data_IF_933705780033
#
_entry.id   IF_933705780033
#
_cell.length_a   1.000
_cell.length_b   1.000
_cell.length_c   1.000
_cell.angle_alpha   90.00
_cell.angle_beta   90.00
_cell.angle_gamma   90.00
#
_symmetry.space_group_name_H-M   'P 1'
#
loop_
_entity.id
_entity.type
_entity.pdbx_description
1 polymer ?
#
# COMPACT_ATOMS: atom_id res chain seq x y z
N UNK A 1 -9.06 -23.64 -31.49
CA UNK A 1 -7.94 -22.81 -30.84
C UNK A 1 -8.12 -21.10 -30.77
N UNK A 2 -7.28 -20.69 -29.66
CA UNK A 2 -7.65 -19.69 -29.26
C UNK A 2 -5.95 -18.88 -29.18
N UNK A 3 -5.13 -19.95 -29.49
CA UNK A 3 -3.69 -19.44 -29.12
C UNK A 3 -2.65 -19.90 -29.86
N UNK A 4 -1.78 -18.68 -30.26
CA UNK A 4 -0.64 -18.59 -31.47
C UNK A 4 -0.03 -20.07 -31.16
N UNK A 5 1.13 -20.19 -32.31
CA UNK A 5 2.04 -21.29 -32.52
C UNK A 5 2.50 -21.49 -31.10
N UNK A 6 3.10 -20.92 -30.30
CA UNK A 6 3.64 -20.98 -29.12
C UNK A 6 2.64 -21.31 -27.90
N UNK A 7 1.16 -21.65 -28.07
CA UNK A 7 0.50 -22.35 -26.99
C UNK A 7 -0.07 -21.46 -26.10
N UNK A 8 0.98 -20.52 -25.63
CA UNK A 8 0.92 -19.23 -24.69
C UNK A 8 0.13 -17.67 -25.05
N UNK A 9 0.27 -17.56 -25.19
CA UNK A 9 0.12 -15.90 -26.32
C UNK A 9 -1.42 -16.53 -27.15
N UNK A 10 -2.71 -15.61 -26.85
CA UNK A 10 -3.70 -15.79 -27.46
C UNK A 10 -3.17 -15.35 -28.87
N UNK A 11 -4.09 -15.26 -29.82
CA UNK A 11 -4.56 -15.18 -31.46
C UNK A 11 -5.67 -14.35 -31.15
N UNK A 12 -5.85 -13.74 -32.61
CA UNK A 12 -6.98 -12.55 -32.23
C UNK A 12 -7.81 -13.09 -31.66
N UNK A 13 -8.60 -14.37 -32.28
CA UNK A 13 -9.72 -14.36 -31.73
C UNK A 13 -9.98 -14.70 -30.22
N UNK A 14 -8.57 -15.18 -29.75
CA UNK A 14 -8.49 -15.27 -28.09
C UNK A 14 -8.28 -14.19 -27.26
N UNK A 15 -7.64 -13.35 -27.99
CA UNK A 15 -7.25 -11.88 -27.64
C UNK A 15 -9.15 -11.01 -27.61
N UNK A 16 -9.33 -10.81 -28.24
CA UNK A 16 -10.89 -10.71 -28.59
C UNK A 16 -11.49 -11.35 -27.54
N UNK A 17 -11.89 -12.47 -27.39
CA UNK A 17 -12.84 -13.24 -26.02
C UNK A 17 -12.24 -12.63 -24.74
N UNK A 18 -10.68 -12.87 -24.69
CA UNK A 18 -10.63 -11.98 -23.10
C UNK A 18 -10.67 -10.95 -22.92
N UNK A 19 -10.69 -9.62 -24.27
CA UNK A 19 -11.27 -8.60 -23.87
C UNK A 19 -13.08 -8.47 -24.26
N UNK A 20 -13.40 -9.46 -23.95
CA UNK A 20 -15.45 -9.72 -23.74
C UNK A 20 -15.23 -9.79 -22.40
N UNK A 21 -14.41 -10.99 -21.95
CA UNK A 21 -14.77 -11.46 -20.58
C UNK A 21 -14.22 -10.55 -19.66
N UNK A 22 -13.06 -9.84 -19.78
CA UNK A 22 -12.84 -8.53 -19.32
C UNK A 22 -13.96 -6.81 -19.06
N UNK A 23 -14.31 -7.37 -20.21
CA UNK A 23 -15.12 -5.58 -20.60
C UNK A 23 -16.36 -6.78 -19.06
N UNK A 24 -17.05 -7.26 -19.89
CA UNK A 24 -18.13 -8.03 -19.02
C UNK A 24 -17.88 -7.57 -16.89
N UNK A 25 -16.83 -8.57 -16.79
CA UNK A 25 -16.55 -8.06 -15.22
C UNK A 25 -16.27 -7.30 -14.92
N UNK A 26 -15.75 -6.14 -15.71
CA UNK A 26 -15.60 -4.33 -15.63
C UNK A 26 -16.54 -3.83 -15.39
N UNK A 27 -17.42 -4.57 -16.40
CA UNK A 27 -19.06 -3.67 -16.04
C UNK A 27 -19.83 -4.04 -14.73
N UNK A 28 -19.60 -5.33 -14.40
CA UNK A 28 -20.17 -5.80 -13.15
C UNK A 28 -19.45 -4.77 -12.05
N UNK A 29 -18.00 -4.82 -11.86
CA UNK A 29 -17.21 -4.06 -11.03
C UNK A 29 -17.79 -2.64 -10.47
N UNK A 30 -17.67 -1.87 -11.84
CA UNK A 30 -18.51 -0.76 -12.54
C UNK A 30 -19.91 -0.36 -11.85
N UNK A 31 -20.66 -1.55 -12.09
CA UNK A 31 -22.07 -1.31 -12.03
C UNK A 31 -22.23 -1.66 -10.57
N UNK A 32 -21.83 -2.37 -9.69
CA UNK A 32 -21.49 -2.57 -8.43
C UNK A 32 -21.04 -0.83 -7.96
N UNK A 33 -21.33 -0.14 -8.29
CA UNK A 33 -20.93 1.56 -7.75
C UNK A 33 -21.29 1.62 -5.95
N UNK A 34 -21.49 0.46 -5.39
CA UNK A 34 -21.77 1.14 -4.60
C UNK A 34 -20.24 1.22 -3.44
N UNK A 35 -19.91 2.84 -3.48
CA UNK A 35 -19.34 3.38 -2.98
C UNK A 35 -17.60 3.28 -3.12
N UNK A 36 -17.76 4.15 -4.04
CA UNK A 36 -15.83 4.41 -4.38
C UNK A 36 -15.25 4.63 -2.53
N UNK A 37 -14.42 4.11 -2.15
CA UNK A 37 -13.72 4.74 -0.84
C UNK A 37 -12.45 5.34 -1.77
N UNK A 38 -12.77 6.87 -1.23
CA UNK A 38 -11.81 7.55 -1.42
C UNK A 38 -11.08 7.65 -0.32
N UNK A 39 -9.23 8.10 -0.65
CA UNK A 39 -8.69 8.10 0.15
C UNK A 39 -8.63 9.43 0.88
N UNK A 40 -8.67 10.13 1.88
CA UNK A 40 -8.07 11.27 2.58
C UNK A 40 -6.44 11.08 2.47
N UNK A 41 -6.48 11.91 1.59
CA UNK A 41 -4.49 12.69 1.70
C UNK A 41 -3.71 13.52 2.13
N UNK A 42 -2.58 12.79 3.30
CA UNK A 42 -2.27 13.67 3.78
C UNK A 42 -0.93 13.48 3.79
N UNK A 43 -0.67 14.38 3.94
CA UNK A 43 1.45 14.67 3.80
C UNK A 43 1.61 14.37 5.45
N UNK A 44 3.07 13.35 5.16
CA UNK A 44 3.67 13.25 6.33
C UNK A 44 4.81 13.59 6.13
N UNK A 45 5.15 14.02 5.57
CA UNK A 45 6.77 14.45 5.00
C UNK A 45 6.69 15.13 4.30
N UNK A 46 8.15 16.47 4.42
CA UNK A 46 8.68 17.39 3.31
C UNK A 46 9.54 17.01 3.28
N UNK A 47 10.66 16.64 1.79
CA UNK A 47 11.60 17.10 1.49
C UNK A 47 12.20 18.37 1.28
N UNK A 48 13.99 17.62 1.25
CA UNK A 48 14.32 18.82 1.46
C UNK A 48 14.15 20.20 -0.24
N UNK A 49 13.89 19.17 -1.21
CA UNK A 49 13.95 20.15 -2.36
C UNK A 49 12.18 20.46 -2.67
N UNK A 50 11.90 20.64 -1.19
CA UNK A 50 10.10 21.13 -1.00
C UNK A 50 9.48 20.12 -1.69
N UNK A 51 9.36 19.15 -2.26
CA UNK A 51 8.68 18.12 -2.30
C UNK A 51 8.08 17.27 -1.05
N UNK A 52 6.64 16.16 -1.13
CA UNK A 52 6.58 16.14 0.11
C UNK A 52 6.19 14.64 -0.54
N UNK A 53 5.82 13.84 0.66
CA UNK A 53 4.97 12.46 0.91
C UNK A 53 3.52 12.54 1.48
N UNK A 54 3.14 11.72 0.82
CA UNK A 54 1.80 11.50 1.66
C UNK A 54 1.19 10.07 1.68
N UNK A 55 0.43 9.97 2.42
CA UNK A 55 -0.08 8.52 3.31
C UNK A 55 -1.66 8.86 2.67
N UNK A 56 -2.12 7.77 2.04
CA UNK A 56 -3.27 7.88 1.35
C UNK A 56 -4.10 6.91 2.41
N UNK A 57 -5.17 7.37 3.14
CA UNK A 57 -5.80 7.24 4.23
C UNK A 57 -7.47 6.49 3.79
N UNK A 58 -7.80 5.01 4.03
CA UNK A 58 -8.91 4.75 4.07
C UNK A 58 -9.39 4.27 5.31
N UNK A 59 -10.48 4.94 5.41
CA UNK A 59 -11.30 4.93 7.11
C UNK A 59 -12.47 3.92 6.67
N UNK A 60 -12.82 2.89 8.00
CA UNK A 60 -14.31 2.66 7.83
C UNK A 60 -15.30 3.61 7.63
N UNK A 61 -16.48 3.28 7.07
CA UNK A 61 -17.21 4.13 6.82
C UNK A 61 -18.37 4.29 8.78
N UNK A 62 -18.50 3.51 9.19
CA UNK A 62 -19.45 3.37 10.47
C UNK A 62 -18.05 3.54 11.84
N UNK A 63 -16.72 4.35 11.81
CA UNK A 63 -16.94 4.68 12.92
C UNK A 63 -17.01 5.41 13.94
N UNK A 64 -17.64 5.38 15.00
CA UNK A 64 -18.10 5.84 16.46
C UNK A 64 -16.52 6.46 17.00
N UNK A 65 -17.29 8.05 17.46
CA UNK A 65 -15.91 8.79 18.09
C UNK A 65 -15.68 7.75 19.16
N UNK A 66 -14.13 7.97 19.67
CA UNK A 66 -13.41 6.85 20.66
C UNK A 66 -13.06 5.45 20.34
N UNK A 67 -13.82 5.18 19.23
CA UNK A 67 -13.37 3.57 18.52
C UNK A 67 -11.90 3.44 18.35
N UNK A 68 -11.11 2.63 18.05
CA UNK A 68 -9.66 2.56 18.02
C UNK A 68 -10.24 1.36 17.11
N UNK A 69 -9.29 0.79 15.87
CA UNK A 69 -9.41 0.32 14.61
C UNK A 69 -7.96 -0.27 14.42
N UNK A 70 -7.83 -1.51 14.05
CA UNK A 70 -6.62 -1.95 13.54
C UNK A 70 -6.68 -1.28 12.00
N UNK A 71 -5.00 -1.13 12.01
CA UNK A 71 -4.28 -0.47 10.55
C UNK A 71 -3.33 -1.43 9.86
N UNK A 72 -3.63 -1.19 8.33
CA UNK A 72 -2.95 -2.20 7.35
C UNK A 72 -2.25 -1.06 6.76
N UNK A 73 -1.04 -0.95 6.74
CA UNK A 73 -0.34 -0.37 5.76
C UNK A 73 0.38 -0.69 4.49
N UNK A 74 0.21 -0.27 3.94
CA UNK A 74 0.67 -1.08 2.23
C UNK A 74 2.04 -0.33 1.65
N UNK A 75 2.76 -0.32 0.96
CA UNK A 75 4.33 -0.18 0.44
C UNK A 75 4.15 -0.67 -0.88
N UNK A 76 3.80 0.26 -1.83
CA UNK A 76 3.84 -0.41 -3.51
C UNK A 76 4.95 -1.19 -3.91
N UNK A 77 5.39 -2.06 -5.31
CA UNK A 77 6.52 -2.49 -5.87
C UNK A 77 6.58 -1.13 -7.27
N UNK A 78 7.66 -1.75 -7.67
CA UNK A 78 8.48 -0.98 -8.41
C UNK A 78 9.68 -1.24 -8.37
N UNK A 79 10.69 -2.15 -7.60
CA UNK A 79 12.14 -1.40 -7.72
C UNK A 79 12.85 -0.72 -7.14
N UNK A 80 12.13 0.11 -6.19
CA UNK A 80 11.93 1.40 -5.76
C UNK A 80 12.34 2.35 -6.36
N UNK A 81 12.19 2.25 -7.88
CA UNK A 81 12.80 3.15 -9.44
C UNK A 81 11.31 3.69 -9.68
N UNK A 82 10.15 3.22 -10.00
CA UNK A 82 8.67 3.57 -10.11
C UNK A 82 7.46 3.08 -9.45
N UNK A 83 6.53 3.65 -9.23
CA UNK A 83 4.92 2.86 -8.40
C UNK A 83 4.16 4.15 -8.08
N UNK A 84 3.67 4.13 -7.57
CA UNK A 84 2.75 5.08 -6.95
C UNK A 84 1.77 4.12 -5.96
N UNK A 85 1.00 4.94 -4.87
CA UNK A 85 0.21 4.35 -4.41
C UNK A 85 -1.17 3.97 -4.79
N UNK A 86 -1.51 4.32 -6.00
CA UNK A 86 -2.38 3.81 -6.84
C UNK A 86 -2.85 2.42 -6.36
N UNK A 87 -1.48 1.30 -6.66
CA UNK A 87 -1.29 0.36 -7.00
C UNK A 87 -1.87 -0.50 -5.30
N UNK A 88 -2.51 -0.27 -4.82
CA UNK A 88 -3.14 -0.78 -3.35
C UNK A 88 -4.22 -0.45 -3.25
N UNK A 89 -4.70 0.52 -3.71
CA UNK A 89 -6.23 0.94 -3.32
C UNK A 89 -7.63 0.33 -3.10
N UNK A 90 -7.20 -0.77 -4.09
CA UNK A 90 -7.98 -1.67 -4.00
C UNK A 90 -8.32 -2.55 -2.44
N UNK A 91 -7.30 -3.26 -2.39
CA UNK A 91 -6.65 -3.99 -0.70
C UNK A 91 -6.83 -2.84 0.28
N UNK A 92 -6.70 -1.12 0.04
CA UNK A 92 -7.03 -0.77 1.32
C UNK A 92 -8.63 -0.50 1.43
N UNK A 93 -9.25 -0.47 0.31
CA UNK A 93 -10.57 -0.08 0.32
C UNK A 93 -11.39 -1.40 0.40
N UNK A 94 -10.84 -2.65 0.30
CA UNK A 94 -11.54 -3.58 1.09
C UNK A 94 -11.20 -3.73 2.43
N UNK A 95 -9.87 -3.55 2.83
CA UNK A 95 -9.90 -3.60 4.57
C UNK A 95 -10.22 -2.73 5.35
N UNK A 96 -10.66 -1.28 4.66
CA UNK A 96 -11.44 -0.56 5.18
C UNK A 96 -12.92 -0.96 5.24
N UNK A 97 -13.89 -1.69 4.31
CA UNK A 97 -14.97 -2.07 4.32
C UNK A 97 -15.01 -3.11 4.94
N UNK A 98 -13.59 -3.80 5.84
CA UNK A 98 -14.02 -4.85 6.79
C UNK A 98 -13.52 -4.04 8.08
N UNK A 99 -13.53 -3.24 8.61
CA UNK A 99 -13.74 -1.85 9.52
C UNK A 99 -12.21 -1.64 10.14
N UNK A 100 -11.10 -1.83 9.15
CA UNK A 100 -9.94 -1.78 9.18
C UNK A 100 -9.53 -0.33 9.11
N UNK A 101 -8.70 0.68 9.35
CA UNK A 101 -8.02 1.71 8.60
C UNK A 101 -6.63 1.05 7.67
N UNK A 102 -6.92 1.69 6.53
CA UNK A 102 -6.00 0.91 5.72
C UNK A 102 -5.29 2.11 5.11
N UNK A 103 -4.06 2.24 4.86
CA UNK A 103 -3.20 3.10 4.27
C UNK A 103 -2.52 2.75 3.27
N UNK A 104 -1.84 3.23 2.21
CA UNK A 104 -1.15 3.56 1.25
C UNK A 104 0.04 4.69 1.26
N UNK A 105 1.15 3.83 1.20
CA UNK A 105 2.30 5.07 1.57
C UNK A 105 2.85 5.32 0.07
N UNK A 106 2.85 6.77 0.15
CA UNK A 106 3.67 7.48 -0.78
C UNK A 106 5.39 7.25 -0.41
N UNK A 107 6.48 7.11 -0.96
CA UNK A 107 7.48 6.94 -0.34
C UNK A 107 8.65 7.25 -1.53
N UNK A 108 9.74 8.16 -1.66
CA UNK A 108 10.73 8.16 -2.55
C UNK A 108 11.23 7.22 -3.43
N UNK A 109 11.32 7.34 -4.49
CA UNK A 109 11.73 6.17 -5.88
C UNK A 109 13.01 7.23 -6.44
N UNK A 110 13.32 5.96 -7.23
CA UNK A 110 14.76 6.36 -7.90
C UNK A 110 14.58 7.60 -9.02
N UNK A 111 13.24 7.13 -10.06
CA UNK A 111 12.82 8.02 -10.90
C UNK A 111 12.28 8.99 -10.86
N UNK A 112 12.03 9.68 -9.70
CA UNK A 112 11.13 10.62 -9.72
C UNK A 112 12.29 11.80 -8.80
N UNK A 113 12.66 11.12 -7.51
CA UNK A 113 13.51 11.90 -6.45
C UNK A 113 14.68 11.43 -6.15
N UNK A 114 15.41 10.84 -7.29
CA UNK A 114 17.12 10.50 -7.56
C UNK A 114 17.51 9.14 -5.96
N UNK A 115 16.64 8.82 -5.39
CA UNK A 115 16.53 7.74 -4.22
C UNK A 115 16.66 6.72 -4.22
N UNK A 116 17.63 6.63 -3.58
CA UNK A 116 18.12 4.55 -3.27
C UNK A 116 16.96 3.88 -2.52
N UNK A 117 17.08 2.43 -2.35
CA UNK A 117 16.10 1.65 -1.49
C UNK A 117 16.47 2.43 -0.33
N UNK A 118 17.66 2.58 0.47
CA UNK A 118 17.61 3.36 1.95
C UNK A 118 16.77 3.96 2.05
N UNK A 119 16.82 5.45 0.88
CA UNK A 119 16.06 6.56 1.51
C UNK A 119 14.38 5.94 1.25
N UNK A 120 13.71 5.54 0.47
CA UNK A 120 12.56 4.38 1.12
C UNK A 120 12.09 3.93 1.84
N UNK A 121 13.31 3.00 2.57
CA UNK A 121 13.05 2.51 3.55
C UNK A 121 12.84 4.11 4.86
N UNK A 122 13.87 4.52 4.78
CA UNK A 122 13.76 5.49 5.82
C UNK A 122 12.19 6.34 5.69
N UNK A 123 11.98 6.86 4.51
CA UNK A 123 10.69 7.31 4.38
C UNK A 123 9.33 5.91 5.02
N UNK A 124 9.55 4.80 4.96
CA UNK A 124 8.83 3.78 5.02
C UNK A 124 8.60 3.52 6.94
N UNK A 125 9.43 3.68 7.69
CA UNK A 125 10.03 4.50 8.84
C UNK A 125 9.03 5.57 9.52
N UNK A 126 9.66 6.58 8.48
CA UNK A 126 8.61 7.78 9.31
C UNK A 126 7.34 7.92 9.11
N UNK A 127 6.62 7.44 7.58
CA UNK A 127 5.32 6.76 7.53
C UNK A 127 4.53 5.81 8.95
N UNK A 128 5.15 5.25 9.23
CA UNK A 128 4.97 4.10 10.53
C UNK A 128 4.76 4.61 12.05
N UNK A 129 6.08 6.06 12.06
CA UNK A 129 5.81 6.71 13.55
C UNK A 129 5.10 7.78 12.81
N UNK A 130 4.57 8.38 12.00
CA UNK A 130 3.88 9.37 11.82
C UNK A 130 2.42 8.92 12.68
N UNK A 131 2.25 7.54 11.61
CA UNK A 131 0.83 7.47 11.60
C UNK A 131 0.12 6.88 13.65
N UNK A 132 1.26 6.65 14.28
CA UNK A 132 1.15 5.95 15.47
C UNK A 132 1.36 7.13 16.28
N UNK A 133 1.98 8.65 16.12
CA UNK A 133 1.52 9.89 16.53
C UNK A 133 0.69 10.60 16.38
N UNK A 134 -0.24 10.25 15.33
CA UNK A 134 -1.61 10.97 14.98
C UNK A 134 -2.46 9.73 15.15
N UNK A 135 -2.36 8.80 15.95
CA UNK A 135 -3.16 7.44 16.17
C UNK A 135 -4.88 7.78 16.67
N UNK A 136 -4.47 8.91 17.38
CA UNK A 136 -6.22 9.16 17.82
C UNK A 136 -6.66 10.14 16.51
N UNK A 137 -6.32 10.54 16.12
CA UNK A 137 -6.93 11.73 14.75
C UNK A 137 -7.44 10.81 13.72
N UNK A 138 -7.01 9.77 13.46
CA UNK A 138 -7.56 8.58 12.30
C UNK A 138 -7.92 7.37 12.66
N UNK A 139 -8.29 7.40 14.87
CA UNK A 139 -8.96 6.38 14.90
C UNK A 139 -8.24 5.58 14.86
N UNK A 140 -7.33 5.19 14.94
CA UNK A 140 -6.23 3.82 14.92
C UNK A 140 -5.77 3.66 16.08
N UNK A 141 -5.79 2.15 16.05
CA UNK A 141 -4.95 1.63 17.20
C UNK A 141 -3.27 1.24 17.68
N UNK A 142 -2.41 2.37 17.69
CA UNK A 142 -1.29 2.30 17.82
C UNK A 142 -0.53 0.97 18.17
N UNK A 143 -1.27 -0.26 18.42
CA UNK A 143 -0.50 -1.63 18.86
C UNK A 143 -1.01 -2.18 18.26
N UNK A 144 -1.73 -2.37 17.08
CA UNK A 144 -2.22 -3.22 15.89
C UNK A 144 -2.10 -2.43 14.39
N UNK A 145 -1.10 -2.35 14.17
CA UNK A 145 0.01 -2.06 13.12
C UNK A 145 0.10 -2.66 11.92
N UNK A 146 -0.40 -3.68 10.97
CA UNK A 146 0.15 -4.46 10.39
C UNK A 146 1.08 -3.66 9.13
N UNK A 147 2.12 -4.37 8.61
CA UNK A 147 2.32 -3.49 7.39
C UNK A 147 2.15 -4.25 5.98
N UNK A 148 2.27 -4.12 4.93
CA UNK A 148 2.08 -5.17 3.91
C UNK A 148 2.36 -4.53 2.80
N UNK A 149 2.91 -5.88 1.98
CA UNK A 149 3.66 -5.08 0.53
C UNK A 149 4.01 -5.73 -0.69
N UNK A 150 4.13 -5.59 -2.11
CA UNK A 150 4.65 -6.62 -3.06
C UNK A 150 5.86 -6.13 -3.54
N UNK A 151 6.83 -7.18 -3.84
CA UNK A 151 7.77 -6.76 -4.53
C UNK A 151 8.52 -6.01 -3.72
N UNK A 152 9.37 -4.59 -4.53
CA UNK A 152 9.87 -3.89 -3.86
C UNK A 152 9.40 -2.80 -2.13
N UNK A 153 8.24 -2.99 -2.18
CA UNK A 153 7.18 -2.99 -1.15
C UNK A 153 6.90 -3.65 0.30
N UNK A 154 7.20 -5.32 -0.91
CA UNK A 154 7.25 -6.24 -0.07
C UNK A 154 8.61 -6.27 1.07
N UNK A 155 9.88 -6.31 0.71
CA UNK A 155 11.09 -5.73 1.16
C UNK A 155 11.12 -4.89 2.14
N UNK A 156 10.23 -3.21 1.61
CA UNK A 156 10.11 -2.78 3.03
C UNK A 156 9.42 -3.17 4.33
N UNK A 157 8.21 -3.58 3.37
CA UNK A 157 7.13 -4.30 5.01
C UNK A 157 7.96 -5.22 5.85
N UNK A 158 8.88 -6.09 5.48
CA UNK A 158 9.95 -7.15 5.73
C UNK A 158 10.84 -6.66 6.61
N UNK A 159 11.79 -5.64 5.93
CA UNK A 159 12.79 -4.96 6.77
C UNK A 159 11.92 -3.75 7.77
N UNK A 160 10.94 -3.51 7.86
CA UNK A 160 10.43 -3.02 8.65
C UNK A 160 10.26 -3.51 10.07
N UNK A 161 9.96 -5.03 9.97
CA UNK A 161 9.59 -6.01 10.71
C UNK A 161 10.83 -6.35 11.21
N UNK A 162 12.42 -6.27 10.60
CA UNK A 162 13.48 -6.98 10.90
C UNK A 162 14.71 -6.46 11.38
N UNK A 163 14.70 -4.68 11.00
CA UNK A 163 15.87 -3.88 10.82
C UNK A 163 15.62 -3.71 12.20
N UNK A 164 16.69 -3.40 13.07
CA UNK A 164 16.85 -2.40 14.25
C UNK A 164 16.07 -3.45 15.35
N UNK A 165 16.37 -4.70 15.29
CA UNK A 165 15.70 -5.75 16.70
C UNK A 165 16.56 -4.68 17.43
N UNK A 166 17.84 -4.36 17.85
CA UNK A 166 18.25 -4.54 19.00
C UNK A 166 18.02 -2.68 19.74
N UNK A 167 17.85 -3.01 21.12
CA UNK A 167 16.69 -1.69 21.88
C UNK A 167 17.85 -0.59 21.95
N UNK A 168 18.20 -0.28 21.26
CA UNK A 168 19.11 1.38 20.92
C UNK A 168 18.37 2.06 20.14
N UNK A 169 17.10 1.58 19.26
CA UNK A 169 16.16 2.01 18.15
C UNK A 169 14.87 2.49 19.29
N UNK A 170 14.46 3.60 18.88
CA UNK A 170 12.91 3.69 19.22
C UNK A 170 12.13 3.14 18.49
N UNK A 171 11.76 2.11 19.33
CA UNK A 171 10.70 0.60 18.51
C UNK A 171 9.18 1.77 17.59
N UNK A 172 9.34 2.58 17.59
CA UNK A 172 8.15 3.65 17.29
C UNK A 172 7.79 3.02 15.73
N UNK A 173 8.74 2.58 15.04
CA UNK A 173 8.02 2.61 13.35
C UNK A 173 7.94 0.89 13.30
N UNK A 174 8.10 -0.20 14.05
CA UNK A 174 8.03 -1.59 14.13
C UNK A 174 6.86 -1.77 14.15
N UNK A 175 6.10 -2.29 13.05
CA UNK A 175 4.89 -2.83 12.49
C UNK A 175 4.80 -4.14 13.76
N UNK A 176 3.26 -4.64 14.21
CA UNK A 176 2.65 -5.64 15.07
C UNK A 176 2.93 -7.22 13.86
N UNK A 177 2.32 -7.04 12.47
CA UNK A 177 2.23 -7.96 11.91
C UNK A 177 2.89 -7.41 10.71
N UNK A 178 4.04 -8.12 10.09
CA UNK A 178 4.22 -8.06 8.57
C UNK A 178 3.68 -9.36 7.14
N UNK A 179 2.79 -8.49 6.47
CA UNK A 179 1.95 -9.31 5.12
C UNK A 179 2.88 -9.27 3.61
N UNK A 180 3.80 -10.10 3.23
CA UNK A 180 4.21 -10.13 2.66
C UNK A 180 4.23 -11.04 1.08
N UNK A 181 3.98 -9.60 0.36
CA UNK A 181 3.54 -10.13 -1.59
C UNK A 181 4.37 -10.32 -2.10
N UNK A 182 5.25 -11.62 -2.34
CA UNK A 182 6.59 -11.86 -3.17
C UNK A 182 7.79 -10.93 -2.89
N UNK A 183 7.99 -10.85 -1.52
CA UNK A 183 8.92 -9.59 -1.47
C UNK A 183 10.10 -9.99 -2.30
N UNK A 184 10.92 -8.53 -2.66
CA UNK A 184 12.66 -9.00 -2.52
C UNK A 184 13.31 -9.44 -1.03
N UNK A 185 13.78 -10.15 -1.09
CA UNK A 185 14.82 -10.74 0.37
C UNK A 185 16.34 -10.65 0.40
N UNK A 186 16.63 -10.98 -1.38
CA UNK A 186 18.17 -10.71 -1.77
C UNK A 186 18.69 -9.54 -2.41
#
# INVERSE_FOLDING_TARGET
DYTVHDKVHPNKAGAEKMATVWFEALKKVLASSETVFSPEIVRYKTLEDGDSLALHIFKPRNMQAGEKRPAIVYFFGGGWKLGTPIQFYRECAYYASKGMVAVSVDYRIGYLHHSTPFESFEDAKDAICWLRSHASDYQLDPDKIAVAGGSAGGHLAAALGTIGSDETVPAGYRPNLSVLYYPVID
#
